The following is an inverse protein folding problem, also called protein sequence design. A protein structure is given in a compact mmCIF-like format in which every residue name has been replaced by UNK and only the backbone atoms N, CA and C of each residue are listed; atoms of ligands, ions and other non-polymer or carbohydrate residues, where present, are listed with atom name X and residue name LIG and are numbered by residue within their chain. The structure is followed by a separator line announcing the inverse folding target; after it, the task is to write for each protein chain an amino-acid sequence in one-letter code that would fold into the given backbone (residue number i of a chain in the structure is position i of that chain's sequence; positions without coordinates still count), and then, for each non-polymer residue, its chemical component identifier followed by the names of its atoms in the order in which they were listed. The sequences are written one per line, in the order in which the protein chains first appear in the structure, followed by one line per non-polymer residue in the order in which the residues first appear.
data_IF_430101140800
#
_entry.id   IF_430101140800
#
_cell.length_a   1.000
_cell.length_b   1.000
_cell.length_c   1.000
_cell.angle_alpha   90.00
_cell.angle_beta   90.00
_cell.angle_gamma   90.00
#
_symmetry.space_group_name_H-M   'P 1'
#
loop_
_entity.id
_entity.type
_entity.pdbx_description
1 polymer ?
#
# COMPACT_ATOMS: atom_id res chain seq x y z
N UNK A 1 0.39 -0.16 -0.56
CA UNK A 1 1.23 0.90 -0.28
C UNK A 1 1.62 1.47 -1.39
N UNK A 2 2.50 2.60 -1.88
CA UNK A 2 2.64 3.15 -2.67
C UNK A 2 3.64 2.83 -3.50
N UNK A 3 3.34 2.10 -5.01
CA UNK A 3 4.87 2.14 -5.85
C UNK A 3 4.74 2.58 -7.45
N UNK A 4 3.91 3.52 -7.56
CA UNK A 4 4.36 4.16 -8.73
C UNK A 4 3.43 5.65 -8.55
N UNK A 5 3.59 6.29 -9.77
CA UNK A 5 3.57 7.85 -9.23
C UNK A 5 2.00 7.95 -9.25
N UNK A 6 0.87 7.10 -10.18
CA UNK A 6 -0.53 7.12 -10.01
C UNK A 6 -0.93 6.79 -8.20
N UNK A 7 -0.18 6.20 -7.76
CA UNK A 7 -0.80 5.79 -6.59
C UNK A 7 -0.46 7.35 -5.55
N UNK A 8 0.68 7.83 -5.71
CA UNK A 8 0.83 9.01 -5.52
C UNK A 8 -0.19 9.98 -5.70
N UNK A 9 -0.76 10.46 -6.69
CA UNK A 9 -1.76 11.16 -7.12
C UNK A 9 -2.65 10.80 -6.43
N UNK A 10 -2.93 9.80 -6.24
CA UNK A 10 -5.00 9.01 -5.96
C UNK A 10 -4.51 9.22 -4.50
N UNK A 11 -3.20 8.82 -4.16
CA UNK A 11 -3.76 9.41 -2.19
C UNK A 11 -3.78 10.67 -1.97
N UNK A 12 -3.25 11.63 -2.77
CA UNK A 12 -3.20 12.46 -2.24
C UNK A 12 -4.47 13.67 -2.83
N UNK A 13 -5.34 13.01 -3.72
CA UNK A 13 -6.41 13.28 -4.32
C UNK A 13 -7.70 13.01 -3.25
N UNK A 14 -7.28 11.73 -2.77
CA UNK A 14 -8.23 10.94 -1.58
C UNK A 14 -7.89 11.65 -0.47
N UNK A 15 -6.86 11.81 -0.44
CA UNK A 15 -6.20 12.99 1.10
C UNK A 15 -7.19 13.58 1.06
N UNK A 16 -7.75 14.88 0.21
CA UNK A 16 -8.05 16.53 0.03
C UNK A 16 -9.30 16.09 0.02
N UNK A 17 -9.89 15.26 -0.58
CA UNK A 17 -11.08 14.63 -0.14
C UNK A 17 -12.10 14.31 1.12
N UNK A 18 -11.31 13.41 1.71
CA UNK A 18 -11.36 13.14 3.31
C UNK A 18 -11.35 13.73 4.35
N UNK A 19 -11.93 13.88 5.34
CA UNK A 19 -12.20 14.30 7.08
C UNK A 19 -10.94 13.25 7.62
N UNK A 20 -11.14 12.45 7.82
CA UNK A 20 -10.71 10.67 8.42
C UNK A 20 -9.87 10.02 7.42
N UNK A 21 -8.68 9.71 6.92
CA UNK A 21 -7.87 8.67 6.54
C UNK A 21 -7.42 7.95 6.84
N UNK A 22 -7.79 6.64 7.13
CA UNK A 22 -7.04 5.38 7.56
C UNK A 22 -6.08 4.56 6.98
N UNK A 23 -5.21 3.80 7.63
CA UNK A 23 -4.33 2.81 6.84
C UNK A 23 -4.67 1.29 6.87
N UNK A 24 -5.68 0.91 6.13
CA UNK A 24 -5.48 -0.54 5.79
C UNK A 24 -4.85 -1.49 5.87
N UNK A 25 -4.51 -2.72 6.78
CA UNK A 25 -3.71 -3.50 6.38
C UNK A 25 -2.32 -3.09 6.31
N UNK A 26 -1.22 -4.18 5.87
CA UNK A 26 0.28 -4.19 6.36
C UNK A 26 0.80 -3.35 5.19
N UNK A 27 0.22 -3.26 3.89
CA UNK A 27 0.44 -2.87 2.78
C UNK A 27 0.26 -1.36 2.89
N UNK A 28 -0.45 -0.95 3.33
CA UNK A 28 -0.49 0.63 3.67
C UNK A 28 0.22 1.37 5.07
N UNK A 29 0.14 0.03 5.94
CA UNK A 29 0.87 0.60 6.89
C UNK A 29 2.34 0.75 7.11
N UNK A 30 2.91 -0.16 6.66
CA UNK A 30 4.01 -0.70 6.55
C UNK A 30 5.09 -0.59 5.42
N UNK A 31 3.94 -0.99 4.42
CA UNK A 31 4.25 -1.21 2.49
C UNK A 31 4.15 -2.91 2.16
N UNK A 32 3.98 -3.26 3.46
CA UNK A 32 3.54 -4.61 3.03
C UNK A 32 4.63 -5.83 2.59
N UNK A 33 4.46 -7.03 2.19
CA UNK A 33 4.93 -7.90 0.80
C UNK A 33 5.37 -7.41 -0.31
N UNK A 34 4.78 -5.94 -0.91
CA UNK A 34 4.97 -5.39 -2.21
C UNK A 34 6.68 -4.68 -2.02
N UNK A 35 6.82 -4.33 -0.20
CA UNK A 35 7.99 -3.28 -0.07
C UNK A 35 9.22 -4.03 0.03
N UNK A 36 9.17 -5.38 -0.08
CA UNK A 36 10.39 -6.37 0.10
C UNK A 36 11.21 -6.59 -1.17
N UNK A 37 10.91 -5.59 -2.19
CA UNK A 37 11.54 -5.40 -3.41
C UNK A 37 12.60 -4.55 -3.25
N UNK A 38 12.67 -3.27 -1.66
CA UNK A 38 13.31 -2.51 -1.82
C UNK A 38 14.55 -2.43 -1.03
N UNK A 39 14.77 -3.75 -1.48
CA UNK A 39 16.42 -4.11 -1.03
C UNK A 39 16.94 -4.54 -2.26
N UNK A 40 15.93 -4.19 -3.46
CA UNK A 40 17.09 -4.75 -4.73
C UNK A 40 16.68 -3.36 -5.65
N UNK A 41 17.48 -3.43 -6.60
CA UNK A 41 17.37 -2.00 -7.43
C UNK A 41 16.11 -2.40 -8.66
N UNK A 42 15.42 -1.50 -8.85
CA UNK A 42 14.15 -1.64 -9.33
C UNK A 42 14.23 -1.74 -11.17
N UNK A 43 15.40 -1.43 -11.69
CA UNK A 43 16.06 -1.45 -12.90
C UNK A 43 16.23 -3.05 -12.96
N UNK A 44 16.96 -3.87 -12.52
CA UNK A 44 17.32 -5.31 -12.17
C UNK A 44 16.17 -6.05 -11.94
N UNK A 45 14.85 -5.65 -11.01
CA UNK A 45 13.87 -6.31 -11.11
C UNK A 45 13.01 -6.15 -12.37
N UNK A 46 12.87 -5.09 -13.24
CA UNK A 46 12.12 -5.15 -14.28
C UNK A 46 12.89 -5.71 -15.51
N UNK A 47 14.08 -6.16 -15.64
CA UNK A 47 15.14 -6.74 -16.71
C UNK A 47 14.95 -7.91 -16.05
N UNK A 48 14.78 -8.93 -14.91
CA UNK A 48 14.59 -9.84 -14.89
C UNK A 48 13.32 -10.59 -15.14
N UNK A 49 12.14 -9.82 -15.11
CA UNK A 49 11.11 -10.40 -15.38
C UNK A 49 10.58 -10.06 -16.96
N UNK A 50 11.21 -9.03 -17.24
CA UNK A 50 10.73 -8.92 -18.65
C UNK A 50 11.94 -8.74 -19.99
N UNK A 51 13.16 -9.58 -19.50
CA UNK A 51 14.13 -9.68 -20.48
C UNK A 51 14.70 -10.70 -20.86
N UNK A 52 14.94 -11.32 -18.79
CA UNK A 52 15.71 -12.66 -18.66
C UNK A 52 14.95 -13.87 -18.74
N UNK A 53 14.10 -13.51 -18.31
CA UNK A 53 13.12 -14.80 -17.37
C UNK A 53 12.98 -15.81 -18.73
N UNK A 54 13.10 -17.04 -18.67
CA UNK A 54 13.22 -17.91 -19.30
C UNK A 54 12.09 -18.44 -20.41
N UNK A 55 10.60 -17.86 -20.27
CA UNK A 55 9.63 -18.00 -20.21
C UNK A 55 9.81 -16.80 -21.53
N UNK A 56 10.35 -15.64 -21.22
CA UNK A 56 10.32 -14.62 -22.24
C UNK A 56 10.58 -14.78 -23.66
N UNK A 57 9.76 -14.72 -24.47
CA UNK A 57 10.64 -14.52 -25.73
C UNK A 57 11.47 -13.00 -26.17
N UNK A 58 11.10 -12.28 -27.26
CA UNK A 58 11.79 -11.09 -27.45
C UNK A 58 10.95 -10.00 -26.37
N UNK A 59 11.48 -9.93 -25.24
CA UNK A 59 11.36 -9.09 -24.14
C UNK A 59 11.95 -8.17 -24.33
N UNK A 60 10.88 -6.53 -23.94
CA UNK A 60 11.60 -5.42 -23.32
C UNK A 60 10.34 -5.62 -22.38
N UNK A 61 11.10 -4.32 -21.65
CA UNK A 61 11.13 -3.59 -20.45
C UNK A 61 9.69 -2.58 -20.83
N UNK A 62 8.31 -3.11 -20.44
CA UNK A 62 7.30 -1.83 -20.88
C UNK A 62 7.23 -0.45 -20.73
N UNK A 63 7.34 0.39 -21.60
CA UNK A 63 7.63 1.71 -22.06
C UNK A 63 6.12 2.88 -22.14
N UNK A 64 5.25 2.50 -22.23
CA UNK A 64 4.15 2.92 -23.23
C UNK A 64 3.79 4.17 -21.75
N UNK A 65 3.37 5.53 -22.64
CA UNK A 65 2.95 6.13 -21.58
C UNK A 65 1.75 5.90 -20.85
N UNK A 66 0.74 4.91 -20.77
CA UNK A 66 -0.37 4.31 -20.11
C UNK A 66 0.12 4.02 -19.01
N UNK A 67 1.34 3.78 -18.66
CA UNK A 67 2.16 3.14 -17.82
C UNK A 67 2.44 4.04 -16.77
N UNK A 68 2.19 3.80 -15.26
CA UNK A 68 2.67 5.10 -14.33
C UNK A 68 3.95 4.83 -13.98
N UNK A 69 4.86 5.50 -14.03
CA UNK A 69 6.25 5.51 -13.67
C UNK A 69 6.32 4.53 -11.77
N UNK A 70 7.04 3.50 -12.08
CA UNK A 70 7.60 2.66 -10.83
C UNK A 70 8.44 3.59 -10.06
N UNK A 71 7.87 3.90 -8.79
CA UNK A 71 9.00 4.61 -7.90
C UNK A 71 9.79 3.72 -7.42
N UNK A 72 10.88 4.36 -7.43
CA UNK A 72 12.32 3.21 -6.90
C UNK A 72 11.86 2.47 -5.78
N UNK A 73 11.01 2.78 -4.69
CA UNK A 73 11.00 2.16 -3.42
C UNK A 73 9.17 2.00 -3.45
N UNK A 74 8.25 0.86 -2.72
CA UNK A 74 7.57 0.67 -2.32
C UNK A 74 7.24 1.48 -0.64
N UNK A 75 6.73 2.58 -1.00
CA UNK A 75 6.17 3.59 0.30
C UNK A 75 4.54 3.10 1.47
N UNK A 76 5.10 3.52 2.63
CA UNK A 76 3.45 3.00 3.36
C UNK A 76 2.61 4.33 3.22
N UNK A 77 1.37 4.33 3.61
CA UNK A 77 0.37 6.02 2.98
C UNK A 77 1.17 6.94 3.81
N UNK A 78 1.37 6.72 5.10
CA UNK A 78 1.74 7.67 5.99
C UNK A 78 3.26 8.60 5.88
N UNK A 79 3.91 8.23 4.56
CA UNK A 79 5.67 9.03 4.15
C UNK A 79 4.85 9.88 3.11
N UNK A 80 3.51 9.52 2.50
CA UNK A 80 3.33 10.70 1.87
C UNK A 80 1.89 11.42 1.69
N UNK A 81 1.33 11.17 2.73
CA UNK A 81 0.06 12.04 3.15
C UNK A 81 -0.31 11.86 5.06
N UNK A 82 -0.67 12.49 6.10
CA UNK A 82 -1.10 12.86 6.69
C UNK A 82 -2.32 11.53 6.77
N UNK A 83 -1.55 10.36 7.51
CA UNK A 83 -2.91 9.47 8.34
C UNK A 83 -3.65 9.15 9.41
N UNK A 84 -4.77 9.32 9.84
CA UNK A 84 -5.31 9.81 10.92
C UNK A 84 -5.02 8.43 11.69
N UNK A 85 -6.05 7.23 11.79
CA UNK A 85 -5.77 5.74 12.24
C UNK A 85 -5.20 4.87 11.17
N UNK A 86 -4.61 3.81 12.13
CA UNK A 86 -3.85 2.20 10.98
C UNK A 86 -4.93 1.30 11.43
N UNK A 87 -5.20 0.57 10.86
CA UNK A 87 -5.99 -0.94 11.02
C UNK A 87 -4.34 -1.74 10.53
N UNK A 88 -4.11 -2.56 11.42
CA UNK A 88 -3.10 -3.63 11.32
C UNK A 88 -3.61 -5.41 10.52
N UNK A 89 -2.59 -5.79 9.56
CA UNK A 89 -3.17 -6.92 9.64
C UNK A 89 -2.53 -7.21 7.77
N UNK A 90 -2.69 -8.79 7.63
CA UNK A 90 -2.51 -8.88 6.31
C UNK A 90 -3.27 -9.94 5.41
N UNK A 91 -4.63 -10.13 5.69
CA UNK A 91 -5.81 -8.64 5.87
C UNK A 91 -6.21 -8.54 7.38
N UNK A 92 -6.19 -7.17 8.09
CA UNK A 92 -7.28 -7.56 8.94
C UNK A 92 -8.54 -7.96 9.05
N UNK A 93 -9.02 -8.75 10.20
CA UNK A 93 -9.88 -9.45 10.29
C UNK A 93 -10.77 -8.62 10.25
N UNK A 94 -12.25 -8.88 9.89
CA UNK A 94 -13.51 -8.57 9.48
C UNK A 94 -13.93 -7.85 11.32
N UNK A 95 -13.76 -9.00 11.88
CA UNK A 95 -14.29 -7.89 13.36
C UNK A 95 -13.33 -6.40 13.68
N UNK A 96 -12.03 -6.93 13.59
CA UNK A 96 -11.43 -5.31 13.50
C UNK A 96 -11.78 -4.51 12.44
N UNK A 97 -11.99 -4.81 11.56
CA UNK A 97 -12.64 -3.49 10.72
C UNK A 97 -14.55 -3.37 11.12
N UNK A 98 -15.10 -4.19 11.31
CA UNK A 98 -16.74 -3.92 12.24
C UNK A 98 -16.36 -2.85 13.06
N UNK A 99 -15.30 -3.15 13.88
CA UNK A 99 -14.78 -2.63 15.75
C UNK A 99 -14.79 -1.51 15.65
N UNK A 100 -13.91 -1.09 14.40
CA UNK A 100 -13.28 0.00 13.94
C UNK A 100 -14.61 0.53 13.50
N UNK A 101 -15.10 0.56 12.58
CA UNK A 101 -16.02 1.58 11.72
C UNK A 101 -17.29 1.76 13.00
N UNK A 102 -17.32 0.96 13.52
CA UNK A 102 -18.55 1.19 14.53
C UNK A 102 -18.09 1.71 15.01
N UNK A 103 -17.23 2.09 16.31
CA UNK A 103 -16.34 3.22 16.80
C UNK A 103 -16.73 4.66 16.37
N UNK A 104 -16.05 4.71 15.33
CA UNK A 104 -15.86 5.93 14.52
C UNK A 104 -17.12 6.24 13.98
N UNK A 105 -18.19 5.72 13.74
CA UNK A 105 -19.92 6.13 13.29
C UNK A 105 -20.44 6.54 14.89
N UNK A 106 -19.59 5.90 15.88
CA UNK A 106 -20.51 6.31 17.22
C UNK A 106 -19.80 7.18 17.85
N UNK A 107 -19.07 8.31 16.99
CA UNK A 107 -18.35 9.05 17.59
C UNK A 107 -17.56 9.05 18.39
N UNK A 108 -17.35 7.71 18.49
CA UNK A 108 -15.86 7.29 19.35
C UNK A 108 -14.58 7.17 19.32
N UNK A 109 -13.31 7.17 19.98
CA UNK A 109 -12.12 7.09 19.30
C UNK A 109 -12.29 5.47 19.22
N UNK A 110 -11.45 5.90 17.72
CA UNK A 110 -11.45 3.45 17.47
C UNK A 110 -10.14 2.95 18.19
N UNK A 111 -10.50 2.18 18.98
CA UNK A 111 -9.48 1.11 19.81
C UNK A 111 -9.92 -0.31 19.31
N UNK A 112 -8.52 -0.83 18.81
CA UNK A 112 -8.74 -1.87 18.78
C UNK A 112 -8.14 -2.83 20.08
N UNK A 113 -8.50 -3.88 20.53
CA UNK A 113 -8.47 -4.78 21.68
C UNK A 113 -7.17 -5.72 21.37
N UNK A 114 -6.59 -6.41 22.86
CA UNK A 114 -5.50 -7.21 22.21
C UNK A 114 -5.45 -8.64 21.44
N UNK A 115 -7.71 -8.67 21.05
CA UNK A 115 -7.63 -10.10 20.10
C UNK A 115 -8.20 -9.80 19.11
N UNK A 116 -7.71 -8.13 18.20
CA UNK A 116 -8.14 -7.51 16.96
C UNK A 116 -7.09 -7.09 16.34
N UNK A 117 -5.94 -7.38 16.96
CA UNK A 117 -4.78 -6.65 16.51
C UNK A 117 -3.49 -7.80 15.92
N UNK A 118 -3.44 -8.32 14.69
CA UNK A 118 -2.76 -9.00 14.23
C UNK A 118 -1.74 -8.20 12.90
N UNK A 119 -0.74 -8.57 12.62
CA UNK A 119 0.02 -8.47 11.77
C UNK A 119 0.55 -9.42 10.68
N UNK A 120 -0.08 -10.38 10.71
CA UNK A 120 0.20 -11.97 9.84
C UNK A 120 -1.36 -11.64 8.89
#
# INVERSE_FOLDING_TARGET
GICNAENVHVLREFRSNCKILVAIGACAVTGGLPAQRNHLDLGQCLQEVYLTEPSVGQGMIPNDPELPLPLDKVHPLHEVVKVDYFIPGCPPSGDAIWKFLTDLIEGRTPKLGHGLIHYD
#
